data_IF_700677312893
#
_entry.id   IF_700677312893
#
_cell.length_a   1.000
_cell.length_b   1.000
_cell.length_c   1.000
_cell.angle_alpha   90.00
_cell.angle_beta   90.00
_cell.angle_gamma   90.00
#
_symmetry.space_group_name_H-M   'P 1'
#
loop_
_entity.id
_entity.type
_entity.pdbx_description
1 polymer ?
#
# COMPACT_ATOMS: atom_id res chain seq x y z
N UNK A 1 16.39 -114.72 -15.43
CA UNK A 1 17.47 -114.64 -13.95
C UNK A 1 16.88 -112.95 -13.93
N UNK A 2 17.25 -112.39 -12.55
CA UNK A 2 16.65 -111.69 -12.59
C UNK A 2 17.30 -110.37 -11.74
N UNK A 3 17.44 -109.56 -10.73
CA UNK A 3 15.93 -108.34 -11.04
C UNK A 3 16.07 -106.95 -9.93
N UNK A 4 15.33 -106.18 -10.54
CA UNK A 4 15.09 -104.85 -9.50
C UNK A 4 16.26 -103.80 -8.95
N UNK A 5 15.53 -102.47 -8.81
CA UNK A 5 14.28 -102.29 -7.99
C UNK A 5 14.87 -100.39 -7.66
N UNK A 6 14.70 -99.76 -7.69
CA UNK A 6 14.28 -98.21 -6.95
C UNK A 6 14.29 -98.32 -5.87
N UNK A 7 15.16 -97.64 -4.92
CA UNK A 7 14.47 -96.72 -3.44
C UNK A 7 15.69 -95.64 -3.11
N UNK A 8 14.83 -94.98 -2.55
CA UNK A 8 15.47 -93.50 -2.07
C UNK A 8 16.55 -93.42 -0.77
N UNK A 9 17.06 -92.42 -0.64
CA UNK A 9 16.90 -91.81 0.56
C UNK A 9 18.28 -90.86 1.66
N UNK A 10 17.66 -89.52 1.44
CA UNK A 10 18.32 -88.73 2.86
C UNK A 10 19.66 -87.96 3.04
N UNK A 11 19.48 -86.52 3.00
CA UNK A 11 20.40 -85.66 3.59
C UNK A 11 21.15 -86.16 4.35
N UNK A 12 22.65 -85.23 4.92
CA UNK A 12 22.97 -84.71 6.16
C UNK A 12 24.39 -83.68 5.64
N UNK A 13 24.04 -82.55 6.53
CA UNK A 13 24.87 -81.63 6.51
C UNK A 13 25.94 -81.28 7.07
N UNK A 14 27.33 -80.25 6.53
CA UNK A 14 28.59 -80.03 7.24
C UNK A 14 28.58 -78.38 7.27
N UNK A 15 29.13 -77.46 8.66
CA UNK A 15 29.85 -76.03 8.39
C UNK A 15 31.15 -75.76 8.02
N UNK A 16 31.19 -74.84 8.29
CA UNK A 16 32.39 -73.94 7.17
C UNK A 16 33.39 -73.55 9.06
N UNK A 17 34.60 -73.70 8.52
CA UNK A 17 35.65 -72.93 9.43
C UNK A 17 36.47 -71.94 8.86
N UNK A 18 36.68 -71.19 9.70
CA UNK A 18 36.88 -70.16 9.33
C UNK A 18 38.79 -69.45 9.70
N UNK A 19 39.24 -68.88 8.24
CA UNK A 19 41.04 -69.00 8.88
C UNK A 19 41.09 -67.24 9.09
N UNK A 20 41.65 -67.02 9.89
CA UNK A 20 41.68 -65.57 10.07
C UNK A 20 42.83 -64.76 9.05
N UNK A 21 42.43 -63.90 8.84
CA UNK A 21 43.85 -62.70 7.88
C UNK A 21 44.72 -61.87 8.61
N UNK A 22 46.14 -62.05 8.28
CA UNK A 22 47.09 -61.17 8.06
C UNK A 22 47.25 -59.88 7.95
N UNK A 23 47.20 -58.69 8.56
CA UNK A 23 47.10 -57.65 8.26
C UNK A 23 48.09 -56.81 7.25
N UNK A 24 47.88 -56.22 5.93
CA UNK A 24 49.02 -55.87 5.56
C UNK A 24 49.05 -54.09 5.84
N UNK A 25 50.28 -53.68 6.09
CA UNK A 25 50.63 -52.26 6.12
C UNK A 25 50.43 -51.59 4.77
N UNK A 26 49.74 -50.51 4.36
CA UNK A 26 49.73 -49.88 3.24
C UNK A 26 51.12 -49.10 2.74
N UNK A 27 51.45 -48.77 1.43
CA UNK A 27 52.81 -48.11 0.54
C UNK A 27 52.54 -46.88 0.77
N UNK A 28 54.09 -46.25 0.86
CA UNK A 28 54.14 -44.82 1.07
C UNK A 28 53.29 -43.89 0.17
N UNK A 29 52.95 -44.24 -1.54
CA UNK A 29 52.49 -44.21 -2.57
C UNK A 29 50.66 -44.42 -1.99
N UNK A 30 50.29 -44.82 -1.71
CA UNK A 30 49.24 -45.04 -0.91
C UNK A 30 48.29 -44.16 0.19
N UNK A 31 49.77 -43.79 0.77
CA UNK A 31 49.45 -42.47 1.53
C UNK A 31 49.77 -41.41 1.48
N UNK A 32 50.06 -41.14 0.30
CA UNK A 32 50.04 -39.13 -0.17
C UNK A 32 49.17 -39.44 -1.20
N UNK A 33 48.77 -40.54 -2.10
CA UNK A 33 47.04 -40.40 -2.73
C UNK A 33 46.29 -40.35 -1.83
N UNK A 34 46.08 -40.90 -1.06
CA UNK A 34 44.59 -40.66 0.23
C UNK A 34 45.32 -38.65 0.50
N UNK A 35 45.69 -38.46 1.19
CA UNK A 35 46.46 -37.10 1.00
C UNK A 35 45.92 -36.11 0.51
N UNK A 36 46.12 -36.44 -1.04
CA UNK A 36 46.24 -35.26 -1.83
C UNK A 36 44.69 -35.67 -2.41
N UNK A 37 43.79 -36.63 -2.17
CA UNK A 37 42.45 -36.63 -2.33
C UNK A 37 41.77 -36.22 -1.40
N UNK A 38 42.03 -36.10 0.07
CA UNK A 38 41.57 -35.10 1.18
C UNK A 38 41.94 -34.04 0.64
N UNK A 39 43.00 -33.44 0.22
CA UNK A 39 43.16 -32.06 0.39
C UNK A 39 42.13 -31.22 -1.21
N UNK A 40 42.26 -32.49 -1.88
CA UNK A 40 41.52 -31.95 -2.80
C UNK A 40 40.17 -31.67 -2.67
N UNK A 41 39.57 -32.86 -1.93
CA UNK A 41 38.16 -32.88 -1.08
C UNK A 41 37.92 -31.50 -0.44
N UNK A 42 38.63 -31.38 0.22
CA UNK A 42 38.98 -29.93 1.38
C UNK A 42 38.90 -28.74 0.56
N UNK A 43 39.60 -28.71 -0.60
CA UNK A 43 39.65 -27.54 -1.53
C UNK A 43 38.30 -27.10 -2.15
N UNK A 44 37.80 -28.20 -2.05
CA UNK A 44 36.60 -28.08 -2.83
C UNK A 44 35.26 -27.98 -1.88
N UNK A 45 35.10 -28.11 -0.99
CA UNK A 45 34.38 -28.36 0.71
C UNK A 45 34.71 -26.54 0.83
N UNK A 46 35.98 -25.94 0.89
CA UNK A 46 36.37 -24.60 0.93
C UNK A 46 36.04 -23.70 0.08
N UNK A 47 36.18 -24.42 -1.06
CA UNK A 47 36.31 -23.52 -2.70
C UNK A 47 34.86 -22.13 -2.40
N UNK A 48 35.59 -21.25 -2.62
CA UNK A 48 34.21 -19.51 -2.91
C UNK A 48 33.43 -19.75 -3.65
N UNK A 49 33.50 -20.80 -4.66
CA UNK A 49 32.68 -20.60 -5.72
C UNK A 49 31.42 -21.78 -5.32
N UNK A 50 31.32 -23.25 -4.38
CA UNK A 50 30.72 -23.89 -3.91
C UNK A 50 30.05 -22.87 -2.63
N UNK A 51 30.16 -22.18 -2.04
CA UNK A 51 29.98 -21.41 -0.85
C UNK A 51 29.10 -20.11 -1.16
N UNK A 52 29.49 -19.55 -2.41
CA UNK A 52 29.06 -18.23 -3.36
C UNK A 52 27.75 -18.93 -3.97
N UNK A 53 28.02 -19.74 -4.08
CA UNK A 53 26.40 -20.56 -4.87
C UNK A 53 25.37 -21.06 -3.61
N UNK A 54 25.98 -21.51 -2.62
CA UNK A 54 25.13 -21.82 -1.56
C UNK A 54 24.38 -20.38 -0.80
N UNK A 55 25.34 -19.67 -0.68
CA UNK A 55 25.18 -18.01 -0.30
C UNK A 55 24.19 -17.16 -1.13
N UNK A 56 24.41 -17.74 -2.22
CA UNK A 56 23.46 -17.27 -3.64
C UNK A 56 21.99 -17.58 -3.17
N UNK A 57 21.97 -18.56 -3.32
CA UNK A 57 20.96 -19.55 -2.86
C UNK A 57 20.15 -19.73 -1.80
N UNK A 58 20.75 -19.32 -0.92
CA UNK A 58 20.10 -19.02 0.58
C UNK A 58 19.40 -17.71 0.88
N UNK A 59 20.94 -16.53 0.59
CA UNK A 59 19.51 -15.21 0.01
C UNK A 59 19.00 -15.05 -0.84
N UNK A 60 19.22 -16.06 -1.67
CA UNK A 60 18.00 -16.26 -3.07
C UNK A 60 16.65 -16.72 -1.93
N UNK A 61 16.22 -18.00 -1.59
CA UNK A 61 15.69 -18.43 -0.82
C UNK A 61 15.43 -17.29 0.53
N UNK A 62 16.26 -16.99 1.12
CA UNK A 62 15.68 -16.20 2.39
C UNK A 62 15.18 -14.58 1.76
N UNK A 63 14.98 -14.35 0.54
CA UNK A 63 14.24 -13.08 -0.27
C UNK A 63 13.09 -14.24 -0.55
N UNK A 64 13.02 -14.99 -1.08
CA UNK A 64 12.38 -15.75 -2.14
C UNK A 64 10.75 -16.25 -1.07
N UNK A 65 11.70 -16.66 0.37
CA UNK A 65 10.76 -16.99 2.00
C UNK A 65 10.01 -15.98 2.01
N UNK A 66 11.06 -14.48 2.15
CA UNK A 66 10.12 -13.19 2.70
C UNK A 66 9.19 -12.87 1.75
N UNK A 67 9.46 -13.02 0.74
CA UNK A 67 8.37 -12.37 -0.45
C UNK A 67 7.35 -13.56 -0.61
N UNK A 68 7.48 -14.88 0.15
CA UNK A 68 5.88 -15.97 0.14
C UNK A 68 5.25 -15.48 1.19
N UNK A 69 6.53 -14.62 2.14
CA UNK A 69 5.38 -14.36 3.60
C UNK A 69 5.49 -12.75 2.83
N UNK A 70 5.37 -11.91 1.82
CA UNK A 70 5.17 -10.60 1.30
C UNK A 70 3.96 -11.05 0.36
N UNK A 71 3.27 -12.13 0.69
CA UNK A 71 1.96 -12.03 -0.20
C UNK A 71 0.81 -10.98 0.66
N UNK A 72 0.34 -10.25 -0.04
CA UNK A 72 0.69 -9.34 -1.08
C UNK A 72 -0.02 -7.68 -0.48
N UNK A 73 0.91 -7.34 0.41
CA UNK A 73 0.28 -5.64 0.92
C UNK A 73 0.09 -4.69 -0.16
N UNK A 74 0.87 -4.78 -1.72
CA UNK A 74 0.27 -4.11 -2.71
C UNK A 74 0.53 -5.13 -3.59
N UNK A 75 -0.87 -5.54 -4.55
CA UNK A 75 -1.15 -6.73 -5.40
C UNK A 75 -1.72 -5.56 -6.50
N UNK A 76 -1.42 -6.13 -7.84
CA UNK A 76 -2.97 -5.51 -8.58
C UNK A 76 -3.88 -6.28 -8.04
N UNK A 77 -4.58 -5.49 -8.40
CA UNK A 77 -6.43 -5.41 -8.52
C UNK A 77 -7.25 -5.37 -9.65
N UNK A 78 -7.84 -6.56 -10.43
CA UNK A 78 -7.75 -6.61 -11.84
C UNK A 78 -9.18 -5.60 -12.31
N UNK A 79 -9.62 -5.34 -10.91
CA UNK A 79 -11.23 -5.13 -10.65
C UNK A 79 -11.13 -3.56 -11.08
N UNK A 80 -10.30 -3.12 -10.05
CA UNK A 80 -10.06 -1.39 -10.26
C UNK A 80 -8.81 -0.81 -11.24
N UNK A 81 -8.23 -1.94 -11.96
CA UNK A 81 -7.23 -1.87 -12.37
C UNK A 81 -6.37 -1.24 -12.37
N UNK A 82 -5.49 -1.51 -11.13
CA UNK A 82 -4.56 -0.87 -10.09
C UNK A 82 -3.84 -1.52 -8.97
N UNK A 83 -2.74 -1.30 -8.43
CA UNK A 83 -2.55 -1.61 -7.49
C UNK A 83 -3.00 -0.85 -5.88
N UNK A 84 -3.33 -1.50 -5.14
CA UNK A 84 -4.04 -1.70 -4.04
C UNK A 84 -3.03 -1.59 -2.02
N UNK A 85 -2.87 -0.71 -1.62
CA UNK A 85 -2.47 -0.94 -0.21
C UNK A 85 -3.04 -1.72 0.72
N UNK A 86 -3.75 -2.90 0.75
CA UNK A 86 -4.28 -3.87 1.42
C UNK A 86 -3.93 -3.68 3.13
N UNK A 87 -2.83 -3.62 3.11
CA UNK A 87 -2.66 -2.98 4.64
C UNK A 87 -3.56 -1.96 5.17
N UNK A 88 -4.56 -1.44 4.59
CA UNK A 88 -5.52 0.17 4.96
C UNK A 88 -6.61 -0.55 4.48
N UNK A 89 -7.23 -0.63 5.40
CA UNK A 89 -9.30 -1.21 5.20
C UNK A 89 -10.25 -0.46 5.17
N UNK A 90 -9.90 1.39 4.89
CA UNK A 90 -10.60 1.98 4.66
C UNK A 90 -10.58 2.63 3.72
N UNK A 91 -11.29 2.09 2.12
CA UNK A 91 -10.71 3.44 0.79
C UNK A 91 -11.36 4.24 0.40
N UNK A 92 -11.59 5.04 -0.54
CA UNK A 92 -12.36 5.89 -0.93
C UNK A 92 -11.82 6.36 -2.42
N UNK A 93 -12.26 7.61 -2.73
CA UNK A 93 -12.26 8.28 -4.02
C UNK A 93 -12.31 9.52 -3.88
N UNK A 94 -11.80 10.75 -4.77
CA UNK A 94 -12.19 11.92 -5.22
C UNK A 94 -11.99 12.37 -6.36
N UNK A 95 -13.32 13.23 -6.47
CA UNK A 95 -13.83 13.39 -7.58
C UNK A 95 -13.84 15.14 -8.54
N UNK A 96 -13.99 15.07 -9.30
CA UNK A 96 -14.44 16.64 -9.80
C UNK A 96 -15.14 16.26 -10.79
N UNK A 97 -15.34 17.23 -11.59
CA UNK A 97 -16.00 17.09 -13.01
C UNK A 97 -15.37 16.80 -14.09
N UNK A 98 -14.36 16.35 -13.61
CA UNK A 98 -13.35 15.70 -14.60
C UNK A 98 -14.00 14.31 -15.11
N UNK A 99 -14.53 13.13 -14.06
CA UNK A 99 -15.01 12.05 -14.18
C UNK A 99 -16.51 12.43 -14.30
N UNK A 100 -17.37 13.28 -14.56
CA UNK A 100 -18.55 13.79 -15.53
C UNK A 100 -19.32 13.12 -14.47
N UNK A 101 -20.82 12.55 -15.03
CA UNK A 101 -21.83 12.24 -14.80
C UNK A 101 -21.42 10.89 -13.60
N UNK A 102 -21.41 10.96 -12.26
CA UNK A 102 -21.61 9.32 -11.38
C UNK A 102 -22.61 9.10 -11.81
N UNK A 103 -22.90 7.28 -11.74
CA UNK A 103 -23.45 6.54 -10.79
C UNK A 103 -23.28 6.44 -9.32
N UNK A 104 -23.45 6.70 -8.22
CA UNK A 104 -22.93 6.35 -6.93
C UNK A 104 -23.78 5.19 -6.48
N UNK A 105 -25.15 5.10 -6.88
CA UNK A 105 -25.11 3.38 -6.77
C UNK A 105 -24.15 2.50 -6.78
N UNK A 106 -23.22 2.56 -7.97
CA UNK A 106 -22.62 1.78 -8.73
C UNK A 106 -21.31 1.46 -7.92
N UNK A 107 -20.62 2.73 -7.30
CA UNK A 107 -19.70 3.64 -7.06
C UNK A 107 -19.59 2.46 -5.60
N UNK A 108 -21.02 2.96 -4.53
CA UNK A 108 -20.78 2.04 -3.18
C UNK A 108 -20.99 0.50 -3.11
N UNK A 109 -21.39 -0.33 -4.71
CA UNK A 109 -21.45 -1.56 -4.47
C UNK A 109 -20.78 -2.48 -5.01
N UNK A 110 -19.66 -1.78 -5.56
CA UNK A 110 -18.04 -2.16 -5.79
C UNK A 110 -16.99 -2.31 -4.49
N UNK A 111 -16.97 -3.88 -5.16
CA UNK A 111 -16.38 -4.36 -3.64
C UNK A 111 -15.37 -5.49 -4.62
N UNK A 112 -14.43 -5.32 -4.08
CA UNK A 112 -12.96 -6.36 -4.81
C UNK A 112 -12.21 -6.46 -3.40
N UNK A 113 -11.73 -7.74 -3.50
CA UNK A 113 -10.91 -8.22 -2.40
C UNK A 113 -11.55 -7.77 -0.71
N UNK A 114 -12.11 -7.51 -0.55
CA UNK A 114 -12.61 -6.78 0.39
C UNK A 114 -11.93 -5.62 0.75
N UNK A 115 -12.25 -5.01 -0.62
CA UNK A 115 -11.70 -3.59 -0.94
C UNK A 115 -13.37 -3.03 -0.77
N UNK A 116 -13.74 -2.15 -0.27
CA UNK A 116 -15.16 -1.37 -0.32
C UNK A 116 -14.32 0.85 -0.45
N UNK A 117 -15.65 1.20 -0.70
CA UNK A 117 -15.06 2.36 -1.29
C UNK A 117 -16.37 2.75 -0.11
N UNK A 118 -15.58 3.62 1.14
CA UNK A 118 -16.16 3.93 2.75
C UNK A 118 -16.58 5.54 2.19
N UNK A 119 -15.92 6.34 1.71
CA UNK A 119 -15.83 7.73 1.38
C UNK A 119 -15.42 8.37 0.37
N UNK A 120 -16.13 9.37 0.03
CA UNK A 120 -15.78 10.49 -1.25
C UNK A 120 -15.47 11.85 -1.25
N UNK A 121 -14.38 12.96 -1.59
CA UNK A 121 -13.86 13.91 -1.64
C UNK A 121 -13.70 14.31 -2.49
N UNK A 122 -15.01 15.67 -3.00
CA UNK A 122 -15.80 16.23 -3.70
C UNK A 122 -15.00 17.24 -4.19
N UNK A 123 -14.96 18.14 -5.71
CA UNK A 123 -14.16 19.20 -5.25
C UNK A 123 -15.69 20.31 -5.51
N UNK A 124 -15.01 21.12 -4.96
CA UNK A 124 -16.31 22.46 -4.44
C UNK A 124 -15.93 23.16 -5.25
N UNK A 125 -14.94 24.15 -4.98
CA UNK A 125 -14.31 24.99 -5.60
C UNK A 125 -13.23 25.40 -5.95
N UNK A 126 -12.79 26.60 -7.11
CA UNK A 126 -11.50 26.70 -6.98
C UNK A 126 -10.87 28.45 -7.34
N UNK A 127 -10.13 28.53 -6.28
CA UNK A 127 -9.76 30.05 -6.25
C UNK A 127 -10.60 30.73 -5.65
N UNK A 128 -11.09 31.54 -6.37
CA UNK A 128 -12.30 32.92 -6.05
C UNK A 128 -13.50 33.10 -6.71
N UNK A 129 -13.82 32.53 -7.61
CA UNK A 129 -14.40 31.84 -8.83
C UNK A 129 -15.54 31.09 -9.18
N UNK A 130 -14.94 29.77 -8.99
CA UNK A 130 -15.08 28.69 -10.13
C UNK A 130 -15.49 27.68 -9.23
N UNK A 131 -16.86 27.64 -9.19
CA UNK A 131 -18.04 25.88 -8.51
C UNK A 131 -17.60 25.07 -9.50
N UNK A 132 -16.91 24.21 -8.89
CA UNK A 132 -17.30 22.58 -10.00
C UNK A 132 -19.03 22.39 -10.78
N UNK A 133 -19.02 22.21 -11.62
CA UNK A 133 -19.98 22.09 -12.30
C UNK A 133 -20.94 20.76 -11.74
N UNK A 134 -20.49 19.92 -11.27
CA UNK A 134 -20.95 18.44 -10.82
C UNK A 134 -20.92 18.62 -9.46
N UNK A 135 -20.66 19.31 -8.54
CA UNK A 135 -20.46 19.41 -7.02
C UNK A 135 -21.53 19.26 -6.41
N UNK A 136 -22.67 20.15 -6.97
CA UNK A 136 -24.27 20.04 -6.22
C UNK A 136 -24.55 18.35 -6.74
N UNK A 137 -24.52 17.92 -7.40
CA UNK A 137 -25.09 16.77 -7.72
C UNK A 137 -24.50 15.37 -7.25
N UNK A 138 -22.88 15.76 -7.64
CA UNK A 138 -22.14 14.59 -6.48
C UNK A 138 -22.11 14.61 -5.48
N UNK A 139 -22.51 16.13 -4.47
CA UNK A 139 -22.78 16.10 -3.00
C UNK A 139 -23.86 15.37 -2.37
N UNK A 140 -24.73 15.46 -3.01
CA UNK A 140 -25.85 15.29 -2.94
C UNK A 140 -26.39 13.28 -2.67
N UNK A 141 -25.93 13.32 -4.33
CA UNK A 141 -26.10 11.98 -4.34
C UNK A 141 -25.21 10.80 -3.98
N UNK A 142 -23.90 10.97 -3.68
CA UNK A 142 -22.94 9.87 -2.79
C UNK A 142 -23.50 10.18 -1.39
N UNK A 143 -24.33 11.43 -0.91
CA UNK A 143 -24.94 10.94 0.18
C UNK A 143 -25.96 10.17 0.50
N UNK A 144 -27.12 10.81 -0.37
CA UNK A 144 -28.16 9.64 -0.82
C UNK A 144 -27.79 7.73 -0.68
N UNK A 145 -26.31 7.87 -1.65
CA UNK A 145 -25.82 6.33 -1.76
C UNK A 145 -25.33 5.70 -0.39
N UNK A 146 -25.49 6.88 0.27
CA UNK A 146 -24.26 6.49 2.09
C UNK A 146 -23.16 6.18 1.99
N UNK A 147 -21.93 6.81 1.22
CA UNK A 147 -21.00 7.35 1.00
C UNK A 147 -20.93 8.75 1.77
N UNK A 148 -19.95 8.25 2.92
CA UNK A 148 -19.21 8.96 3.75
C UNK A 148 -18.83 10.50 2.79
N UNK A 149 -18.97 11.86 2.75
CA UNK A 149 -18.71 12.88 2.00
C UNK A 149 -17.84 13.73 2.58
N UNK A 150 -16.86 14.16 1.80
CA UNK A 150 -16.11 15.55 1.90
C UNK A 150 -16.01 16.35 0.86
N UNK A 151 -15.82 17.88 1.60
CA UNK A 151 -16.00 18.75 0.02
C UNK A 151 -14.50 19.45 0.25
N UNK A 152 -13.56 19.14 -1.20
CA UNK A 152 -12.25 20.38 -1.36
C UNK A 152 -12.39 21.22 -2.21
N UNK A 153 -11.35 22.49 -1.87
CA UNK A 153 -11.16 23.69 -1.93
C UNK A 153 -9.86 23.56 -2.88
N UNK A 154 -10.06 24.13 -4.47
CA UNK A 154 -8.71 24.02 -4.94
C UNK A 154 -7.80 25.08 -5.12
N UNK A 155 -6.82 25.23 -4.15
CA UNK A 155 -6.34 26.88 -3.66
C UNK A 155 -4.95 27.39 -4.42
N UNK A 156 -5.17 28.09 -4.94
CA UNK A 156 -4.45 29.24 -5.50
C UNK A 156 -3.63 30.21 -5.23
N UNK A 157 -2.42 30.45 -5.03
CA UNK A 157 -1.59 30.40 -3.73
C UNK A 157 -1.66 32.18 -4.45
N UNK A 158 -1.92 32.78 -5.20
CA UNK A 158 -1.93 34.20 -6.24
C UNK A 158 -3.29 35.19 -5.81
N UNK A 159 -4.04 34.30 -4.65
CA UNK A 159 -5.66 34.71 -4.51
C UNK A 159 -5.37 35.10 -2.75
N UNK A 160 -6.38 35.76 -2.49
CA UNK A 160 -6.38 35.87 -0.62
C UNK A 160 -6.60 34.73 -0.25
N UNK A 161 -6.60 33.53 0.75
CA UNK A 161 -6.84 32.71 1.18
C UNK A 161 -7.97 32.55 2.09
N UNK A 162 -8.59 33.90 2.80
CA UNK A 162 -9.43 34.74 3.22
C UNK A 162 -10.54 34.32 2.22
N UNK A 163 -10.75 34.48 1.19
CA UNK A 163 -11.34 34.94 -0.19
C UNK A 163 -11.93 33.87 -0.47
N UNK A 164 -10.95 33.08 -0.59
CA UNK A 164 -10.84 31.65 -0.77
C UNK A 164 -11.85 31.16 0.39
N UNK A 165 -11.86 31.22 1.27
CA UNK A 165 -12.12 30.26 2.35
C UNK A 165 -13.85 30.60 2.65
N UNK A 166 -14.15 32.50 2.49
CA UNK A 166 -15.45 32.40 2.34
C UNK A 166 -16.17 31.83 0.95
N UNK A 167 -15.49 32.02 -0.33
CA UNK A 167 -16.29 31.36 -1.21
C UNK A 167 -16.40 29.79 -1.19
N UNK A 168 -15.56 28.67 -0.48
CA UNK A 168 -15.97 27.64 -0.39
C UNK A 168 -16.92 27.05 0.43
N UNK A 169 -16.86 28.30 1.78
CA UNK A 169 -18.12 28.25 2.27
C UNK A 169 -19.06 28.41 2.31
N UNK A 170 -19.65 29.74 1.41
CA UNK A 170 -20.41 30.11 0.50
C UNK A 170 -21.29 28.96 -0.49
N UNK A 171 -20.59 27.85 -0.97
CA UNK A 171 -20.69 27.01 -1.52
C UNK A 171 -21.03 25.61 -1.05
N UNK A 172 -20.41 25.47 -0.15
CA UNK A 172 -20.76 24.21 0.60
C UNK A 172 -21.40 24.17 1.87
N UNK A 173 -22.47 23.59 2.19
CA UNK A 173 -23.35 23.27 3.11
C UNK A 173 -23.23 22.08 3.63
N UNK A 174 -21.80 22.27 5.16
CA UNK A 174 -21.88 21.26 5.33
C UNK A 174 -22.45 21.22 6.93
N UNK A 175 -22.85 19.84 7.05
CA UNK A 175 -23.80 19.01 8.44
C UNK A 175 -23.14 17.91 8.60
N UNK A 176 -23.72 17.47 9.59
CA UNK A 176 -23.00 16.45 10.72
C UNK A 176 -23.25 15.02 10.07
N UNK A 177 -21.88 14.02 10.11
CA UNK A 177 -21.93 12.71 9.44
C UNK A 177 -20.87 13.38 8.13
N UNK A 178 -20.77 14.87 7.97
CA UNK A 178 -18.87 15.19 6.30
C UNK A 178 -18.40 14.87 7.05
N UNK A 179 -16.92 14.48 6.06
CA UNK A 179 -16.02 14.83 6.75
C UNK A 179 -15.50 16.64 6.47
N UNK A 180 -14.61 16.91 7.67
CA UNK A 180 -13.71 18.42 7.75
C UNK A 180 -13.84 18.99 6.14
N UNK A 181 -13.97 20.20 5.66
CA UNK A 181 -13.02 20.68 4.64
C UNK A 181 -12.04 20.32 4.33
N UNK A 182 -11.84 20.13 2.92
CA UNK A 182 -10.09 20.21 2.76
C UNK A 182 -10.09 21.22 1.81
N UNK A 183 -9.00 21.38 2.49
CA UNK A 183 -7.91 22.53 1.29
C UNK A 183 -6.80 22.03 0.62
N UNK A 184 -7.07 21.86 -0.99
CA UNK A 184 -6.20 21.41 -1.89
C UNK A 184 -5.41 21.90 -2.31
N UNK A 185 -4.03 21.75 -1.83
CA UNK A 185 -2.64 22.84 -2.09
C UNK A 185 -1.40 22.32 -2.98
N UNK A 186 -1.11 22.62 -4.16
CA UNK A 186 -0.25 22.03 -4.98
C UNK A 186 0.84 22.86 -5.38
N UNK A 187 0.82 23.97 -5.76
CA UNK A 187 1.65 25.01 -5.96
C UNK A 187 2.25 26.13 -5.40
N UNK A 188 3.12 26.28 -5.31
CA UNK A 188 3.41 28.10 -5.11
C UNK A 188 2.98 29.23 -5.76
N UNK A 189 2.04 29.15 -6.71
CA UNK A 189 2.16 30.20 -7.39
C UNK A 189 3.36 31.29 -7.84
N UNK A 190 4.51 30.84 -7.10
CA UNK A 190 5.87 31.90 -7.30
C UNK A 190 5.99 32.87 -6.43
N UNK A 191 4.44 32.02 -5.36
CA UNK A 191 5.27 33.09 -3.68
C UNK A 191 6.32 32.37 -2.76
N UNK A 192 7.35 33.23 -1.95
CA UNK A 192 7.88 32.62 -1.14
C UNK A 192 7.01 31.69 0.11
N UNK A 193 8.16 30.27 0.81
CA UNK A 193 7.53 29.75 1.36
C UNK A 193 6.61 31.08 2.59
N UNK A 194 7.18 31.75 3.32
CA UNK A 194 6.11 32.38 3.86
C UNK A 194 5.38 32.97 3.44
N UNK A 195 5.36 33.31 2.25
CA UNK A 195 3.97 33.84 2.08
C UNK A 195 2.83 33.12 1.78
N UNK A 196 3.28 31.94 1.52
CA UNK A 196 2.23 31.02 0.62
C UNK A 196 1.95 30.43 1.95
N UNK A 197 2.67 29.86 3.11
CA UNK A 197 1.98 29.77 4.76
C UNK A 197 1.19 30.77 5.18
N UNK A 198 1.39 31.75 4.76
CA UNK A 198 0.84 32.88 5.52
C UNK A 198 -0.73 32.81 5.19
N UNK A 199 -0.42 33.12 3.74
CA UNK A 199 -2.06 33.01 3.05
C UNK A 199 -2.69 31.59 3.11
N UNK A 200 -2.17 30.54 3.29
CA UNK A 200 -2.91 29.39 4.02
C UNK A 200 -3.49 29.30 4.96
N UNK A 201 -2.32 30.10 6.06
CA UNK A 201 -2.97 30.12 6.77
C UNK A 201 -4.38 31.00 7.68
N UNK A 202 -4.30 31.94 6.71
CA UNK A 202 -5.60 33.08 6.40
C UNK A 202 -6.92 31.91 6.12
N UNK A 203 -6.68 31.22 5.08
CA UNK A 203 -7.78 30.39 4.72
C UNK A 203 -8.20 29.11 5.55
N UNK A 204 -7.06 28.61 6.52
CA UNK A 204 -7.56 27.73 7.53
C UNK A 204 -8.03 28.32 8.84
N UNK A 205 -7.90 29.63 9.22
CA UNK A 205 -8.29 30.21 10.46
C UNK A 205 -9.82 30.55 10.10
N UNK A 206 -9.92 31.17 8.66
CA UNK A 206 -11.61 31.37 8.02
C UNK A 206 -12.59 30.41 8.30
N UNK A 207 -12.17 29.23 7.27
CA UNK A 207 -12.46 27.71 7.57
C UNK A 207 -12.92 27.52 9.02
N UNK A 208 -12.18 27.53 10.23
CA UNK A 208 -12.09 27.06 11.36
C UNK A 208 -12.98 27.99 12.64
N UNK A 209 -13.24 29.12 11.71
CA UNK A 209 -13.84 29.98 12.84
C UNK A 209 -14.88 30.16 12.34
N UNK A 210 -15.61 30.12 11.19
CA UNK A 210 -17.25 29.63 10.71
C UNK A 210 -17.58 27.80 11.13
N UNK A 211 -16.67 27.33 10.69
CA UNK A 211 -17.47 25.87 10.39
C UNK A 211 -16.98 25.17 11.99
N UNK A 212 -16.33 25.39 12.66
CA UNK A 212 -15.95 25.31 13.96
C UNK A 212 -15.29 24.02 14.05
N UNK A 213 -15.06 23.37 12.72
CA UNK A 213 -14.30 22.24 12.18
C UNK A 213 -12.49 22.43 11.92
N UNK A 214 -11.85 21.77 12.25
CA UNK A 214 -10.27 21.87 11.80
C UNK A 214 -10.54 20.81 10.45
N UNK A 215 -9.55 22.27 9.17
CA UNK A 215 -9.42 21.30 7.73
C UNK A 215 -8.94 20.31 7.55
N UNK A 216 -9.04 19.26 6.82
CA UNK A 216 -7.64 18.48 6.37
C UNK A 216 -6.90 18.92 5.11
N UNK A 217 -5.62 18.96 4.87
CA UNK A 217 -4.63 19.98 4.25
C UNK A 217 -4.59 18.47 3.11
N UNK A 218 -4.76 18.79 1.78
CA UNK A 218 -4.00 17.63 0.98
C UNK A 218 -3.47 18.47 0.20
N UNK A 219 -2.03 17.91 -0.48
CA UNK A 219 -0.83 18.07 -0.97
C UNK A 219 0.04 17.10 -1.38
N UNK A 220 0.79 17.44 -2.43
CA UNK A 220 1.67 16.13 -3.02
C UNK A 220 2.84 15.75 -1.90
N UNK A 221 3.31 14.75 -2.07
CA UNK A 221 4.45 14.51 -0.46
C UNK A 221 5.44 15.50 -0.89
N UNK A 222 6.43 15.61 -1.90
CA UNK A 222 7.41 16.43 -1.72
C UNK A 222 7.09 18.20 -1.69
N UNK A 223 6.17 18.44 -2.26
CA UNK A 223 5.50 19.80 -1.47
C UNK A 223 5.36 19.95 -0.19
N UNK A 224 4.70 18.90 0.51
CA UNK A 224 4.55 18.85 1.77
C UNK A 224 5.58 19.49 2.78
N UNK A 225 6.56 18.37 2.28
CA UNK A 225 8.16 17.93 3.31
C UNK A 225 8.85 19.35 2.71
N UNK A 226 8.84 20.37 2.06
CA UNK A 226 9.56 21.23 1.41
C UNK A 226 8.80 22.47 2.31
N UNK A 227 7.24 22.80 2.08
CA UNK A 227 6.93 23.76 2.56
C UNK A 227 5.89 23.59 3.50
N UNK A 228 5.05 22.56 4.10
CA UNK A 228 4.31 22.96 5.10
C UNK A 228 4.14 21.96 6.25
N UNK A 229 5.31 20.97 6.35
CA UNK A 229 5.62 20.39 6.84
C UNK A 229 5.93 20.97 8.97
N UNK A 230 6.65 21.78 8.53
CA UNK A 230 7.21 22.15 9.65
C UNK A 230 5.95 23.37 10.70
N UNK A 231 5.15 23.74 9.91
CA UNK A 231 4.25 24.74 10.53
C UNK A 231 2.75 23.79 10.22
N UNK A 232 2.48 23.11 9.44
CA UNK A 232 0.95 22.59 9.80
C UNK A 232 0.69 21.26 9.88
N UNK A 233 2.22 20.83 10.18
CA UNK A 233 1.94 18.74 11.29
C UNK A 233 0.58 18.56 11.69
N UNK A 234 0.04 19.53 13.01
CA UNK A 234 -0.70 19.01 13.69
C UNK A 234 -2.19 19.37 12.98
N UNK A 235 -1.99 19.42 11.32
CA UNK A 235 -3.95 19.49 10.91
C UNK A 235 -3.63 17.86 10.38
N UNK A 236 -4.98 17.38 9.85
CA UNK A 236 -5.40 15.99 9.40
C UNK A 236 -4.66 16.38 8.06
N UNK A 237 -3.65 15.84 7.62
CA UNK A 237 -3.28 15.55 6.02
C UNK A 237 -3.08 14.55 5.18
N UNK A 238 -3.48 14.57 4.45
CA UNK A 238 -3.89 13.61 3.12
C UNK A 238 -2.87 14.10 2.01
N UNK A 239 -1.99 13.33 1.71
CA UNK A 239 -0.82 13.21 1.21
C UNK A 239 -1.25 12.51 -0.63
N UNK A 240 -0.94 13.04 -1.70
CA UNK A 240 -0.82 12.45 -2.98
C UNK A 240 0.96 12.07 -2.91
N UNK A 241 0.84 10.98 -3.60
CA UNK A 241 2.03 10.00 -3.67
C UNK A 241 1.86 8.58 -4.16
N UNK A 242 2.07 8.42 -5.58
CA UNK A 242 1.07 7.29 -6.45
C UNK A 242 2.19 6.36 -6.62
N UNK A 243 1.65 5.33 -6.59
CA UNK A 243 2.24 4.08 -7.19
C UNK A 243 3.88 3.65 -6.48
N UNK A 244 3.23 3.92 -4.88
CA UNK A 244 4.48 3.52 -3.84
C UNK A 244 3.45 2.44 -3.37
N UNK A 245 4.32 1.40 -2.39
CA UNK A 245 3.80 0.27 -1.42
C UNK A 245 3.71 0.91 -0.42
N UNK A 246 3.75 1.70 -0.03
CA UNK A 246 3.95 2.63 1.17
C UNK A 246 4.26 3.73 0.84
N UNK A 247 3.98 4.72 1.76
CA UNK A 247 4.17 6.17 1.98
C UNK A 247 5.39 6.23 2.48
N UNK A 248 6.20 7.38 2.39
CA UNK A 248 7.75 7.55 2.73
C UNK A 248 7.85 8.33 4.05
N UNK A 249 6.46 8.30 4.81
CA UNK A 249 6.40 9.32 5.84
C UNK A 249 6.20 8.35 7.14
N UNK A 250 6.40 8.70 8.70
CA UNK A 250 6.11 8.17 9.63
C UNK A 250 4.67 8.28 9.47
N UNK A 251 3.94 6.69 10.00
CA UNK A 251 2.61 6.63 9.77
C UNK A 251 1.73 7.68 10.87
N UNK A 252 2.32 8.29 11.81
CA UNK A 252 1.87 9.53 12.69
C UNK A 252 2.07 10.98 11.80
N UNK A 253 2.33 11.01 10.79
CA UNK A 253 2.36 12.29 10.29
C UNK A 253 1.27 11.96 8.96
N UNK A 254 0.80 11.25 8.69
CA UNK A 254 -0.53 11.78 7.44
C UNK A 254 -1.43 10.98 7.96
N UNK A 255 -2.86 11.04 7.53
CA UNK A 255 -4.32 10.51 7.69
C UNK A 255 -4.82 10.02 6.26
N UNK A 256 -4.62 10.72 5.66
CA UNK A 256 -5.19 9.75 4.07
C UNK A 256 -3.92 9.76 3.09
N UNK A 257 -3.95 9.58 2.29
CA UNK A 257 -3.12 8.73 0.98
C UNK A 257 -4.14 8.21 -0.19
N UNK A 258 -3.52 9.43 -1.17
CA UNK A 258 -4.04 9.16 -2.52
C UNK A 258 -2.79 8.92 -3.29
N UNK A 259 -3.27 7.09 -3.48
CA UNK A 259 -1.97 6.61 -3.90
C UNK A 259 -1.86 6.10 -5.09
N UNK A 260 -3.14 6.19 -5.77
CA UNK A 260 -3.63 6.10 -7.63
C UNK A 260 -4.44 7.28 -8.50
N UNK A 261 -4.08 7.50 -9.46
CA UNK A 261 -4.70 8.38 -10.11
C UNK A 261 -5.76 8.16 -11.14
N UNK A 262 -5.67 6.80 -11.19
CA UNK A 262 -6.21 5.65 -12.30
C UNK A 262 -6.74 4.39 -12.38
N UNK A 263 -7.90 4.71 -11.40
CA UNK A 263 -8.43 3.38 -11.09
C UNK A 263 -9.57 3.42 -11.78
N UNK A 264 -10.02 2.07 -12.06
CA UNK A 264 -11.56 1.78 -13.05
C UNK A 264 -12.48 1.69 -11.37
N UNK A 265 -13.71 2.67 -11.44
CA UNK A 265 -14.69 2.27 -10.53
C UNK A 265 -16.09 2.57 -11.49
N UNK A 266 -16.28 1.27 -11.22
CA UNK A 266 -17.84 1.41 -11.41
C UNK A 266 -18.93 2.11 -11.31
N UNK A 267 -19.63 2.67 -12.74
CA UNK A 267 -20.38 4.13 -12.48
C UNK A 267 -19.62 5.38 -12.96
N UNK A 268 -18.41 4.70 -12.91
CA UNK A 268 -17.43 6.27 -13.67
C UNK A 268 -17.07 5.62 -14.62
N UNK A 269 -17.04 6.64 -16.14
CA UNK A 269 -16.40 6.36 -17.29
C UNK A 269 -15.12 6.27 -16.96
N UNK A 270 -14.28 7.66 -16.37
CA UNK A 270 -13.27 7.96 -16.75
C UNK A 270 -12.36 7.05 -15.07
N UNK A 271 -11.01 7.73 -15.77
CA UNK A 271 -10.14 7.46 -14.34
C UNK A 271 -10.33 8.04 -13.33
N UNK A 272 -10.14 7.43 -12.00
CA UNK A 272 -10.33 7.95 -10.79
C UNK A 272 -9.16 7.81 -9.60
N UNK A 273 -9.25 8.58 -8.96
CA UNK A 273 -8.34 9.08 -7.83
C UNK A 273 -8.77 8.21 -6.55
N UNK A 274 -7.76 7.22 -5.97
CA UNK A 274 -7.63 6.17 -5.43
C UNK A 274 -7.15 6.37 -3.96
N UNK A 275 -7.64 6.47 -2.35
CA UNK A 275 -7.40 7.00 -1.46
C UNK A 275 -7.39 5.81 -0.44
N UNK A 276 -6.58 5.90 0.53
CA UNK A 276 -6.87 5.09 1.30
C UNK A 276 -7.31 6.38 2.69
N UNK A 277 -7.56 5.77 4.04
CA UNK A 277 -6.84 6.09 5.50
C UNK A 277 -7.00 5.50 6.26
N UNK A 278 -5.70 5.98 7.06
CA UNK A 278 -4.80 5.55 8.07
C UNK A 278 -5.52 5.43 9.61
N UNK A 279 -6.28 4.14 9.45
CA UNK A 279 -7.29 3.66 10.80
C UNK A 279 -8.39 3.26 10.15
N UNK A 280 -9.14 2.90 11.32
CA UNK A 280 -10.18 1.88 11.05
C UNK A 280 -11.49 2.76 10.82
N UNK A 281 -12.66 2.20 10.35
CA UNK A 281 -13.78 2.93 10.37
C UNK A 281 -14.31 3.57 11.80
N UNK A 282 -13.98 3.28 12.88
CA UNK A 282 -14.02 3.80 14.20
C UNK A 282 -13.09 5.49 14.13
N UNK A 283 -12.18 4.85 13.57
CA UNK A 283 -11.03 5.96 13.85
C UNK A 283 -11.60 7.29 12.66
N UNK A 284 -12.13 7.20 11.58
CA UNK A 284 -12.67 7.75 10.60
C UNK A 284 -13.98 8.21 10.57
N UNK A 285 -14.55 7.66 11.86
CA UNK A 285 -15.86 8.09 12.34
C UNK A 285 -15.58 9.26 13.62
N UNK A 286 -14.79 9.50 13.56
CA UNK A 286 -14.35 10.40 14.63
C UNK A 286 -13.70 11.90 14.38
N UNK A 287 -13.31 12.03 12.92
CA UNK A 287 -13.01 13.23 12.12
C UNK A 287 -14.40 13.40 11.40
N UNK A 288 -15.32 13.17 11.74
CA UNK A 288 -16.79 13.39 11.01
C UNK A 288 -17.09 14.91 11.78
N UNK A 289 -18.28 15.71 11.18
CA UNK A 289 -18.63 17.01 11.38
C UNK A 289 -19.44 16.22 12.86
N UNK A 290 -19.56 16.32 13.59
CA UNK A 290 -20.06 16.53 14.70
C UNK A 290 -21.25 16.85 15.17
N UNK A 291 -22.79 16.98 15.53
CA UNK A 291 -23.98 17.45 15.74
C UNK A 291 -23.25 18.54 16.58
N UNK A 292 -23.47 19.91 16.55
CA UNK A 292 -23.75 21.12 18.07
C UNK A 292 -24.53 21.02 18.90
N UNK A 293 -24.60 20.28 19.94
CA UNK A 293 -26.02 20.36 20.60
C UNK A 293 -26.11 21.21 21.65
#
# INVERSE_FOLDING_TARGET
MPPARKTTSRTTTKKPVTRKKRSTKKTFAQKHKLKFIITLVVLLLFSPLYYGKLFRTAVSTGRWVKDLFIFDEYPNDDEFGIRIPRKYHVHGIDVSSYQGKINWEKVVAMESYNVKLSFAFIKATEGVTLVDSYFQRNWRESKEAGIIRGAYHYFKPKKSGKWQAKFFLQTVNLEAGDLPPVIDIEETGGLSKLELQLNLQEFLNEIEAKSKTKPIIYTGYKFFEDNLKEKFGDYTIWIAHYYQPKLKLPETAWHFWQHADNAHIDGIKGKVDMNVFNGDEVDLSTLLIQKSY
#
